data_IF_028879925003
#
_entry.id   IF_028879925003
#
_cell.length_a   1.000
_cell.length_b   1.000
_cell.length_c   1.000
_cell.angle_alpha   90.00
_cell.angle_beta   90.00
_cell.angle_gamma   90.00
#
_symmetry.space_group_name_H-M   'P 1'
#
loop_
_entity.id
_entity.type
_entity.pdbx_description
1 polymer ?
#
# COMPACT_ATOMS: atom_id res chain seq x y z
N UNK A 1 40.91 -15.83 27.15
CA UNK A 1 40.49 -14.35 27.87
C UNK A 1 41.55 -14.66 29.53
N UNK A 2 42.55 -14.97 29.25
CA UNK A 2 42.80 -15.17 30.49
C UNK A 2 44.31 -14.34 31.48
N UNK A 3 44.48 -13.19 30.49
CA UNK A 3 45.74 -12.87 30.74
C UNK A 3 45.24 -11.00 31.79
N UNK A 4 44.03 -11.07 32.08
CA UNK A 4 43.49 -9.57 32.90
C UNK A 4 42.90 -8.68 32.06
N UNK A 5 43.25 -8.37 30.72
CA UNK A 5 43.66 -7.55 29.62
C UNK A 5 42.30 -6.98 29.20
N UNK A 6 40.97 -7.28 29.89
CA UNK A 6 39.79 -6.85 29.52
C UNK A 6 39.64 -5.25 29.73
N UNK A 7 39.77 -4.76 28.03
CA UNK A 7 39.72 -3.36 28.07
C UNK A 7 38.59 -2.85 27.47
N UNK A 8 38.17 -1.83 28.41
CA UNK A 8 36.10 -1.58 27.58
C UNK A 8 36.70 -0.39 26.42
N UNK A 9 35.95 -1.07 25.27
CA UNK A 9 36.26 -0.28 24.19
C UNK A 9 36.50 0.94 23.94
N UNK A 10 37.00 1.72 23.27
CA UNK A 10 37.21 3.25 22.99
C UNK A 10 37.10 3.48 21.98
N UNK A 11 36.62 4.58 21.54
CA UNK A 11 36.85 4.86 19.89
C UNK A 11 38.25 4.65 19.03
N UNK A 12 39.44 4.69 19.93
CA UNK A 12 40.66 4.20 19.53
C UNK A 12 41.02 2.76 19.29
N UNK A 13 40.59 1.98 19.80
CA UNK A 13 40.85 0.36 19.69
C UNK A 13 39.85 -0.16 19.10
N UNK A 14 39.49 -0.46 17.68
CA UNK A 14 38.61 -0.86 16.69
C UNK A 14 38.75 -2.56 17.02
N UNK A 15 39.83 -3.27 17.36
CA UNK A 15 40.08 -4.62 18.04
C UNK A 15 38.82 -5.21 18.69
N UNK A 16 38.52 -4.63 19.80
CA UNK A 16 38.08 -4.95 20.86
C UNK A 16 36.49 -4.50 21.11
N UNK A 17 35.59 -3.54 20.20
CA UNK A 17 34.88 -3.08 19.79
C UNK A 17 34.25 -4.44 19.03
N UNK A 18 34.68 -4.76 18.09
CA UNK A 18 34.33 -5.57 17.23
C UNK A 18 33.73 -6.88 17.70
N UNK A 19 35.02 -7.57 18.51
CA UNK A 19 34.74 -8.78 19.34
C UNK A 19 33.65 -8.32 20.13
N UNK A 20 33.14 -7.09 21.32
CA UNK A 20 31.98 -6.95 22.23
C UNK A 20 31.06 -6.69 21.53
N UNK A 21 30.38 -6.83 19.90
CA UNK A 21 29.34 -6.80 19.11
C UNK A 21 29.34 -7.50 18.56
N UNK A 22 30.35 -8.44 18.45
CA UNK A 22 29.91 -9.35 18.18
C UNK A 22 29.19 -10.47 19.33
N UNK A 23 29.82 -10.38 20.41
CA UNK A 23 29.62 -11.24 21.85
C UNK A 23 28.13 -11.04 21.80
N UNK A 24 27.58 -9.73 21.58
CA UNK A 24 26.45 -8.69 21.89
C UNK A 24 25.28 -9.53 20.73
N UNK A 25 26.14 -10.21 20.09
CA UNK A 25 25.04 -10.54 18.51
C UNK A 25 24.42 -12.18 19.00
N UNK A 26 25.79 -12.64 20.19
CA UNK A 26 25.24 -14.03 20.26
C UNK A 26 24.38 -14.03 21.67
N UNK A 27 24.68 -12.86 22.73
CA UNK A 27 23.51 -12.61 23.43
C UNK A 27 22.24 -12.23 22.79
N UNK A 28 21.88 -11.69 22.22
CA UNK A 28 20.91 -11.39 21.28
C UNK A 28 20.20 -12.64 20.62
N UNK A 29 21.00 -13.67 20.52
CA UNK A 29 20.08 -15.03 19.42
C UNK A 29 20.75 -14.80 18.55
N UNK A 30 21.77 -14.31 17.66
CA UNK A 30 22.21 -14.14 16.23
C UNK A 30 23.62 -15.39 16.67
N UNK A 31 23.39 -16.36 15.48
CA UNK A 31 24.70 -17.45 15.17
C UNK A 31 25.71 -16.51 14.32
N UNK A 32 27.01 -18.02 14.35
CA UNK A 32 27.73 -17.71 13.10
C UNK A 32 26.69 -18.11 11.38
N UNK A 33 27.35 -17.23 10.93
CA UNK A 33 26.43 -17.77 9.72
C UNK A 33 27.30 -18.41 8.78
N UNK A 34 28.26 -19.24 9.28
CA UNK A 34 29.03 -20.72 8.77
C UNK A 34 28.68 -21.81 9.86
N UNK A 35 29.02 -22.92 8.89
CA UNK A 35 29.13 -24.16 9.86
C UNK A 35 30.41 -24.32 10.83
N UNK A 36 30.69 -24.33 11.52
CA UNK A 36 31.20 -24.26 12.71
C UNK A 36 31.47 -25.91 13.36
N UNK A 37 32.55 -26.12 13.42
CA UNK A 37 33.65 -27.48 14.33
C UNK A 37 33.01 -27.36 15.85
N UNK A 38 32.13 -28.30 16.09
CA UNK A 38 32.02 -27.56 17.91
C UNK A 38 32.62 -28.71 18.05
N UNK A 39 33.73 -28.05 19.51
CA UNK A 39 34.03 -29.43 20.25
C UNK A 39 33.37 -30.27 21.07
N UNK A 40 31.89 -29.95 21.19
CA UNK A 40 30.91 -31.22 21.80
C UNK A 40 30.29 -32.02 20.41
N UNK A 41 30.68 -31.99 19.23
CA UNK A 41 30.50 -32.58 17.88
C UNK A 41 28.80 -32.31 17.46
N UNK A 42 28.39 -31.22 18.03
CA UNK A 42 27.18 -30.55 17.22
C UNK A 42 27.42 -29.22 16.48
N UNK A 43 26.82 -29.62 15.32
CA UNK A 43 27.11 -28.64 14.19
C UNK A 43 25.86 -27.68 14.78
N UNK A 44 26.10 -26.52 14.20
CA UNK A 44 25.34 -25.59 13.89
C UNK A 44 23.91 -25.91 12.90
N UNK A 45 23.06 -25.73 13.28
CA UNK A 45 21.87 -26.06 12.26
C UNK A 45 21.95 -24.69 11.21
N UNK A 46 22.06 -25.33 9.68
CA UNK A 46 21.53 -24.52 8.90
C UNK A 46 20.12 -24.08 8.77
N UNK A 47 19.58 -22.81 8.24
CA UNK A 47 20.54 -21.95 7.16
C UNK A 47 21.98 -21.23 7.21
N UNK A 48 22.76 -21.68 6.44
CA UNK A 48 23.95 -20.18 6.70
C UNK A 48 24.09 -19.67 5.25
N UNK A 49 25.09 -18.57 5.36
CA UNK A 49 25.12 -17.49 4.48
C UNK A 49 26.18 -18.12 3.37
N UNK A 50 26.03 -17.80 2.43
CA UNK A 50 26.48 -17.72 1.23
C UNK A 50 28.41 -17.42 1.44
N UNK A 51 29.29 -17.83 0.61
CA UNK A 51 30.72 -17.72 1.00
C UNK A 51 30.36 -16.04 0.86
N UNK A 52 30.07 -15.48 -0.14
CA UNK A 52 30.52 -13.69 -0.56
C UNK A 52 29.70 -13.22 0.48
N UNK A 53 28.60 -13.60 0.99
CA UNK A 53 27.96 -12.94 2.36
C UNK A 53 28.66 -13.25 3.18
N UNK A 54 29.18 -14.48 3.81
CA UNK A 54 29.69 -14.66 5.09
C UNK A 54 30.87 -13.47 5.09
N UNK A 55 30.98 -12.28 5.33
CA UNK A 55 31.62 -11.32 5.41
C UNK A 55 31.61 -10.41 6.67
N UNK A 56 32.71 -9.77 7.50
CA UNK A 56 32.03 -8.58 8.00
C UNK A 56 31.66 -7.76 7.57
N UNK A 57 31.73 -7.46 6.66
CA UNK A 57 30.53 -5.78 6.21
C UNK A 57 29.40 -5.96 6.09
N UNK A 58 28.81 -7.61 5.56
CA UNK A 58 27.50 -8.05 5.98
C UNK A 58 26.76 -8.11 7.13
N UNK A 59 27.38 -9.12 8.42
CA UNK A 59 27.34 -9.67 9.40
C UNK A 59 28.81 -9.63 10.58
N UNK A 60 28.16 -8.48 11.51
CA UNK A 60 29.52 -8.93 12.80
C UNK A 60 29.36 -10.17 12.98
N UNK A 61 28.67 -11.57 13.06
CA UNK A 61 29.00 -12.49 13.13
C UNK A 61 30.00 -13.07 12.19
N UNK A 62 30.34 -12.99 11.06
CA UNK A 62 31.52 -13.71 10.44
C UNK A 62 32.75 -13.10 11.04
N UNK A 63 33.65 -13.90 10.87
CA UNK A 63 35.00 -13.95 11.16
C UNK A 63 36.07 -13.19 9.49
N UNK A 64 35.46 -13.46 8.77
CA UNK A 64 35.88 -13.31 7.31
C UNK A 64 35.98 -11.67 7.04
N UNK A 65 37.01 -11.11 6.40
CA UNK A 65 37.00 -9.28 5.91
C UNK A 65 37.41 -8.50 7.03
N UNK A 66 37.60 -7.50 6.51
CA UNK A 66 38.14 -6.60 7.52
C UNK A 66 37.22 -5.44 8.65
N UNK A 67 37.33 -6.60 10.15
CA UNK A 67 36.27 -5.78 10.97
C UNK A 67 36.31 -3.90 10.91
N UNK A 68 35.98 -3.04 10.97
CA UNK A 68 36.37 -1.64 11.06
C UNK A 68 34.57 -0.91 11.51
N UNK A 69 33.76 -2.08 11.82
CA UNK A 69 32.14 -1.37 12.46
C UNK A 69 32.61 -1.04 13.79
N UNK A 70 31.56 -0.17 14.41
CA UNK A 70 31.16 0.11 16.05
C UNK A 70 29.77 -0.31 15.70
N UNK A 71 28.95 -0.43 14.33
CA UNK A 71 27.95 -1.10 14.78
C UNK A 71 27.36 -2.32 14.53
N UNK A 72 26.33 -3.17 14.52
CA UNK A 72 25.87 -4.18 13.43
C UNK A 72 25.09 -3.78 12.31
N UNK A 73 26.15 -4.91 11.47
CA UNK A 73 26.12 -4.59 9.95
C UNK A 73 24.52 -5.04 9.03
N UNK A 74 24.60 -4.55 8.09
CA UNK A 74 22.84 -4.71 7.50
C UNK A 74 22.11 -5.75 7.95
N UNK A 75 22.83 -7.38 7.31
CA UNK A 75 22.22 -8.81 8.10
C UNK A 75 22.04 -8.88 9.68
N UNK A 76 22.96 -8.37 10.12
CA UNK A 76 22.52 -8.38 11.87
C UNK A 76 21.48 -7.72 11.58
N UNK A 77 21.22 -6.62 11.76
CA UNK A 77 19.84 -5.63 11.78
C UNK A 77 18.97 -6.22 11.48
N UNK A 78 18.65 -7.07 10.09
CA UNK A 78 18.03 -7.38 9.43
C UNK A 78 16.97 -8.66 10.04
N UNK A 79 18.06 -9.48 11.24
CA UNK A 79 17.83 -10.46 11.93
C UNK A 79 17.38 -10.09 13.03
N UNK A 80 18.04 -8.94 13.84
CA UNK A 80 17.09 -8.62 15.34
C UNK A 80 15.93 -8.26 14.76
N UNK A 81 15.84 -7.57 13.61
CA UNK A 81 14.41 -6.94 13.28
C UNK A 81 13.50 -7.73 13.18
N UNK A 82 14.01 -8.97 12.63
CA UNK A 82 12.85 -10.19 12.31
C UNK A 82 12.99 -10.67 14.24
N UNK A 83 13.88 -11.03 14.90
CA UNK A 83 13.34 -11.63 16.06
C UNK A 83 12.43 -10.37 17.40
N UNK A 84 13.03 -9.14 16.91
CA UNK A 84 12.13 -8.19 18.56
C UNK A 84 11.52 -7.06 17.65
N UNK A 85 11.83 -6.97 16.49
CA UNK A 85 10.51 -5.87 15.25
C UNK A 85 11.51 -4.80 14.99
N UNK A 86 11.00 -3.79 15.01
CA UNK A 86 11.40 -2.38 14.08
C UNK A 86 11.64 -1.64 15.67
N UNK A 87 12.87 -0.78 16.18
CA UNK A 87 12.36 0.20 16.96
C UNK A 87 12.14 1.36 16.11
N UNK A 88 10.91 1.73 17.05
CA UNK A 88 9.85 3.12 16.57
C UNK A 88 10.47 4.50 16.57
N UNK A 89 11.71 4.59 17.21
CA UNK A 89 12.35 5.71 16.82
C UNK A 89 13.52 6.00 15.99
N UNK A 90 14.18 5.03 15.30
CA UNK A 90 14.57 4.97 14.01
C UNK A 90 14.14 5.44 12.79
N UNK A 91 14.60 6.36 12.19
CA UNK A 91 13.76 7.23 11.40
C UNK A 91 12.41 8.10 11.52
N UNK A 92 11.98 7.73 12.47
CA UNK A 92 10.21 8.01 13.07
C UNK A 92 9.75 8.95 12.10
N UNK A 93 10.21 9.85 11.14
CA UNK A 93 9.95 10.57 10.10
C UNK A 93 9.64 10.42 8.77
N UNK A 94 9.25 11.75 8.13
CA UNK A 94 9.03 10.73 6.26
C UNK A 94 10.06 10.96 6.35
N UNK A 95 10.71 10.03 5.69
CA UNK A 95 11.56 9.74 5.05
C UNK A 95 12.32 9.43 3.57
N UNK A 96 13.21 9.77 2.72
CA UNK A 96 13.15 9.65 1.31
C UNK A 96 14.01 9.08 1.22
N UNK A 97 14.13 7.39 0.78
CA UNK A 97 15.43 6.43 0.87
C UNK A 97 16.02 6.56 -0.97
N UNK A 98 16.34 7.21 -1.11
CA UNK A 98 17.17 7.08 -3.00
C UNK A 98 18.17 6.08 -3.02
N UNK A 99 17.32 4.94 -3.99
CA UNK A 99 17.94 4.22 -4.38
C UNK A 99 19.07 4.00 -5.21
N UNK A 100 20.30 2.89 -4.48
CA UNK A 100 21.85 3.15 -5.05
C UNK A 100 21.42 2.32 -5.91
N UNK A 101 22.05 2.02 -7.40
CA UNK A 101 22.20 0.66 -8.48
C UNK A 101 23.70 0.35 -8.49
N UNK A 102 24.53 1.14 -7.12
CA UNK A 102 25.99 0.78 -7.21
C UNK A 102 26.33 -0.07 -6.02
N UNK A 103 25.17 0.27 -4.89
CA UNK A 103 25.18 -1.04 -3.54
C UNK A 103 23.79 -1.88 -3.57
N UNK A 104 23.75 -2.40 -2.54
CA UNK A 104 23.14 -3.34 -1.84
C UNK A 104 21.67 -1.86 -1.43
N UNK A 105 20.84 -2.20 -1.16
CA UNK A 105 19.85 -1.09 0.07
C UNK A 105 19.46 -1.76 0.77
N UNK A 106 19.69 -2.03 2.12
CA UNK A 106 19.03 -2.63 2.82
C UNK A 106 17.86 -1.09 3.61
N UNK A 107 16.70 -1.13 3.90
CA UNK A 107 15.81 -0.11 4.57
C UNK A 107 15.36 -0.29 5.94
N UNK A 108 15.34 0.20 6.54
CA UNK A 108 14.73 0.15 8.38
C UNK A 108 14.13 1.81 8.62
N UNK A 109 13.15 1.59 9.12
CA UNK A 109 12.42 2.44 9.72
C UNK A 109 11.63 2.51 10.66
N UNK A 110 11.08 3.53 11.30
CA UNK A 110 10.26 3.22 12.77
C UNK A 110 8.93 3.40 12.47
N UNK A 111 8.85 4.59 11.34
CA UNK A 111 7.60 5.14 11.21
C UNK A 111 7.69 6.53 10.14
N UNK A 112 6.47 7.12 9.74
CA UNK A 112 6.15 8.06 9.35
C UNK A 112 5.63 7.98 7.76
N UNK A 113 5.40 8.83 6.86
CA UNK A 113 4.87 8.49 5.59
C UNK A 113 6.22 8.69 4.91
N UNK A 114 7.04 7.65 4.33
CA UNK A 114 8.02 7.16 3.63
C UNK A 114 8.17 6.76 2.00
N UNK A 115 9.22 7.09 1.61
CA UNK A 115 9.23 6.82 0.10
C UNK A 115 10.35 6.55 -0.12
N UNK A 116 10.58 5.11 -1.46
CA UNK A 116 11.73 4.50 -1.91
C UNK A 116 11.58 5.49 -3.36
N UNK A 117 12.72 6.46 -3.80
CA UNK A 117 12.89 6.76 -4.55
C UNK A 117 14.12 6.17 -5.90
N UNK A 118 13.63 5.94 -6.89
CA UNK A 118 14.56 5.00 -7.80
C UNK A 118 14.41 6.00 -8.83
N UNK A 119 14.06 6.71 -9.16
CA UNK A 119 14.00 8.16 -10.18
C UNK A 119 15.54 8.28 -11.01
N UNK A 120 16.49 7.69 -10.31
CA UNK A 120 17.90 8.15 -10.90
C UNK A 120 18.76 6.92 -10.81
N UNK A 121 17.81 5.94 -10.84
CA UNK A 121 18.30 4.51 -11.73
C UNK A 121 18.54 5.07 -13.32
N UNK A 122 19.64 4.46 -13.88
CA UNK A 122 20.38 3.77 -15.16
C UNK A 122 19.47 2.89 -15.86
N UNK A 123 18.90 1.94 -15.20
CA UNK A 123 18.08 0.79 -16.04
C UNK A 123 17.09 0.40 -15.08
N UNK A 124 15.86 -0.73 -15.98
CA UNK A 124 14.81 -0.33 -14.82
C UNK A 124 14.92 -1.65 -13.66
N UNK A 125 13.97 -0.81 -12.98
CA UNK A 125 14.07 -1.88 -11.04
C UNK A 125 12.85 -2.79 -11.07
N UNK A 126 12.99 -3.83 -10.17
CA UNK A 126 12.08 -4.47 -9.67
C UNK A 126 11.99 -4.19 -8.43
N UNK A 127 10.90 -3.56 -7.69
CA UNK A 127 11.09 -3.02 -6.14
C UNK A 127 9.63 -3.64 -5.48
N UNK A 128 9.89 -4.24 -4.02
CA UNK A 128 8.76 -4.29 -3.33
C UNK A 128 8.48 -3.98 -2.22
N UNK A 129 7.68 -3.14 -1.92
CA UNK A 129 7.20 -2.59 -0.06
C UNK A 129 7.12 -3.45 0.61
N UNK A 130 6.73 -4.57 0.72
CA UNK A 130 6.80 -5.62 1.22
C UNK A 130 7.78 -6.16 2.44
N UNK A 131 7.81 -6.26 3.56
CA UNK A 131 9.10 -6.58 4.30
C UNK A 131 9.46 -8.00 4.09
N UNK A 132 10.84 -8.18 4.06
CA UNK A 132 11.41 -9.53 3.67
C UNK A 132 11.52 -9.34 1.91
N UNK A 133 10.62 -8.84 0.98
CA UNK A 133 11.19 -8.87 -0.38
C UNK A 133 12.45 -8.39 -0.48
N UNK A 134 12.66 -8.88 -1.30
CA UNK A 134 14.27 -8.46 -2.43
C UNK A 134 13.61 -7.70 -3.78
N UNK A 135 14.00 -6.60 -4.15
CA UNK A 135 14.03 -6.26 -5.21
C UNK A 135 15.21 -6.33 -6.01
N UNK A 136 15.43 -5.64 -7.10
CA UNK A 136 17.00 -5.40 -8.05
C UNK A 136 16.63 -5.08 -9.02
N UNK A 137 17.78 -4.23 -9.68
CA UNK A 137 17.72 -3.42 -10.63
C UNK A 137 17.54 -4.59 -11.93
N UNK A 138 16.44 -3.85 -12.83
CA UNK A 138 16.22 -4.85 -13.92
C UNK A 138 14.68 -5.49 -13.74
N UNK A 139 14.40 -5.93 -14.83
CA UNK A 139 13.30 -6.87 -15.06
C UNK A 139 13.20 -8.12 -14.59
N UNK A 140 14.05 -8.70 -14.85
CA UNK A 140 14.52 -10.51 -14.55
C UNK A 140 15.76 -10.52 -13.67
N UNK A 141 14.48 -11.44 -12.08
CA UNK A 141 15.95 -11.82 -11.15
C UNK A 141 17.37 -12.41 -11.75
N UNK A 142 17.87 -12.43 -11.94
CA UNK A 142 19.37 -13.19 -12.06
C UNK A 142 19.71 -13.67 -10.51
N UNK A 143 19.99 -14.66 -10.70
CA UNK A 143 21.10 -15.51 -9.26
C UNK A 143 21.71 -14.66 -9.04
N UNK A 144 21.31 -13.68 -8.15
CA UNK A 144 22.38 -12.44 -7.22
C UNK A 144 22.24 -12.60 -5.80
N UNK A 145 23.12 -12.54 -5.18
CA UNK A 145 23.12 -12.44 -3.36
C UNK A 145 22.21 -11.14 -3.16
N UNK A 146 21.68 -10.89 -2.36
CA UNK A 146 20.65 -9.99 -1.53
C UNK A 146 21.48 -8.50 -1.48
N UNK A 147 23.15 -9.04 -0.94
CA UNK A 147 24.14 -8.24 -0.62
C UNK A 147 24.59 -7.67 -2.11
N UNK A 148 24.31 -7.59 -3.30
CA UNK A 148 24.74 -7.56 -4.53
C UNK A 148 24.58 -5.97 -5.10
N UNK A 149 25.22 -5.41 -5.60
CA UNK A 149 24.98 -4.45 -6.40
C UNK A 149 23.67 -3.97 -6.82
N UNK A 150 22.82 -2.87 -6.92
CA UNK A 150 21.48 -2.83 -6.96
C UNK A 150 20.19 -3.75 -6.58
N UNK A 151 20.62 -4.67 -5.44
CA UNK A 151 19.86 -5.43 -4.89
C UNK A 151 18.69 -4.65 -3.84
N UNK A 152 17.49 -4.59 -3.57
CA UNK A 152 17.18 -3.65 -2.37
C UNK A 152 15.80 -4.41 -1.40
N UNK A 153 16.23 -4.35 0.00
CA UNK A 153 15.48 -5.06 1.23
C UNK A 153 14.76 -4.41 1.75
N UNK A 154 13.26 -3.91 2.02
CA UNK A 154 12.78 -3.62 3.05
C UNK A 154 12.75 -4.29 3.80
N UNK A 155 13.27 -3.99 5.04
CA UNK A 155 13.69 -5.07 6.33
C UNK A 155 12.57 -5.35 7.24
N UNK A 156 12.17 -6.50 8.05
CA UNK A 156 10.93 -7.17 8.41
C UNK A 156 10.57 -5.59 9.46
N UNK A 157 9.28 -5.06 9.86
CA UNK A 157 8.68 -5.04 10.46
C UNK A 157 9.15 -3.40 10.22
N UNK A 158 9.34 -2.81 9.20
CA UNK A 158 9.39 -1.22 8.06
C UNK A 158 8.50 -1.22 7.38
N UNK A 159 7.55 -0.08 7.61
CA UNK A 159 7.01 0.05 6.82
C UNK A 159 6.81 1.49 5.58
N UNK A 160 6.72 0.84 4.53
CA UNK A 160 7.05 2.24 3.29
C UNK A 160 5.73 2.61 2.61
N UNK A 161 5.29 3.74 2.90
CA UNK A 161 3.95 4.23 2.15
C UNK A 161 4.36 4.75 0.25
N UNK A 162 5.02 5.25 -0.37
CA UNK A 162 5.36 5.50 -1.26
C UNK A 162 6.79 5.02 -2.17
N UNK A 163 6.54 4.58 -3.33
CA UNK A 163 7.27 4.47 -4.35
C UNK A 163 7.74 4.91 -5.43
N UNK A 164 8.65 5.41 -5.86
CA UNK A 164 8.94 6.10 -6.93
C UNK A 164 9.82 5.31 -8.09
N UNK A 165 9.66 4.75 -9.27
CA UNK A 165 9.90 4.13 -9.84
C UNK A 165 11.01 4.81 -11.00
N UNK A 166 11.92 4.37 -11.61
CA UNK A 166 12.25 4.97 -12.82
C UNK A 166 12.58 5.60 -14.09
N UNK A 167 12.58 5.98 -15.01
CA UNK A 167 12.18 6.45 -16.16
C UNK A 167 12.65 5.27 -17.28
N UNK A 168 12.43 4.21 -16.58
CA UNK A 168 12.37 2.57 -18.26
C UNK A 168 10.67 2.09 -17.40
N UNK A 169 10.69 1.26 -18.00
CA UNK A 169 9.59 0.02 -17.53
C UNK A 169 10.02 -0.52 -16.94
N UNK A 170 9.37 -0.55 -15.39
CA UNK A 170 9.81 -0.84 -13.91
C UNK A 170 8.39 -1.93 -13.58
N UNK A 171 8.89 -2.62 -12.63
CA UNK A 171 7.72 -3.52 -11.77
C UNK A 171 7.80 -3.32 -10.33
N UNK A 172 6.67 -2.90 -10.08
CA UNK A 172 6.54 -1.96 -8.82
C UNK A 172 5.05 -2.62 -8.17
N UNK A 173 5.82 -3.20 -6.70
CA UNK A 173 4.69 -3.63 -6.35
C UNK A 173 4.55 -3.22 -4.28
N UNK A 174 3.73 -2.81 -4.43
CA UNK A 174 2.96 -2.25 -2.98
C UNK A 174 2.93 -2.98 -1.33
N UNK A 175 2.67 -2.61 -0.85
CA UNK A 175 1.76 -3.74 0.81
C UNK A 175 0.85 -3.77 1.40
N UNK A 176 1.00 -3.62 2.51
CA UNK A 176 -0.67 -3.79 2.74
C UNK A 176 -1.04 -2.44 3.38
N UNK A 177 -0.63 -1.34 3.23
CA UNK A 177 -0.74 -0.57 3.24
C UNK A 177 -1.33 1.12 1.92
N UNK A 178 -2.00 1.53 2.48
CA UNK A 178 -2.17 2.66 1.56
C UNK A 178 -1.13 3.40 0.83
N UNK A 179 -0.75 2.54 -0.26
CA UNK A 179 0.33 3.41 -1.17
C UNK A 179 -0.01 4.19 -2.01
N UNK A 180 1.53 5.46 -2.24
CA UNK A 180 1.17 6.12 -3.57
C UNK A 180 2.58 5.44 -4.71
N UNK A 181 2.55 4.94 -5.77
CA UNK A 181 2.92 4.35 -6.13
C UNK A 181 3.27 5.52 -7.55
N UNK A 182 4.41 5.69 -8.15
CA UNK A 182 4.86 6.73 -9.61
C UNK A 182 5.74 5.90 -10.22
N UNK A 183 5.29 5.35 -11.66
CA UNK A 183 5.80 4.69 -12.77
C UNK A 183 6.74 5.61 -13.49
N UNK A 184 6.54 6.87 -13.46
CA UNK A 184 7.15 8.13 -14.42
C UNK A 184 6.96 7.26 -15.66
N UNK A 185 8.13 7.02 -16.41
CA UNK A 185 8.49 7.11 -17.64
C UNK A 185 8.35 5.20 -18.24
N UNK A 186 7.98 5.12 -19.27
CA UNK A 186 8.08 3.52 -19.81
C UNK A 186 6.74 2.89 -19.86
N UNK A 187 6.94 1.87 -20.08
CA UNK A 187 5.95 1.11 -19.90
C UNK A 187 5.62 0.29 -18.27
N UNK A 188 5.08 0.71 -17.63
CA UNK A 188 5.29 0.07 -16.12
C UNK A 188 4.76 -1.49 -15.93
N UNK A 189 4.62 -2.48 -14.85
CA UNK A 189 3.55 -2.78 -14.23
C UNK A 189 3.69 -2.67 -13.00
N UNK A 190 2.89 -2.46 -12.24
CA UNK A 190 2.06 -1.59 -10.77
C UNK A 190 1.07 -2.56 -10.39
N UNK A 191 1.92 -2.72 -9.22
CA UNK A 191 0.70 -3.89 -8.41
C UNK A 191 0.36 -3.32 -6.54
N UNK A 192 -1.02 -2.87 -6.67
CA UNK A 192 -1.25 -1.55 -5.61
C UNK A 192 -0.50 -3.08 -3.94
N UNK A 193 -1.21 -3.88 -3.85
CA UNK A 193 -1.08 -5.08 -2.97
C UNK A 193 -2.80 -4.99 -2.39
N UNK A 194 -2.66 -4.87 -0.93
CA UNK A 194 -4.00 -4.55 -0.35
C UNK A 194 -4.26 -2.97 -0.04
N UNK A 195 -5.01 -2.57 0.67
CA UNK A 195 -5.16 -0.92 0.94
C UNK A 195 -6.18 -0.26 0.16
N UNK A 196 -5.63 1.02 -0.08
CA UNK A 196 -6.09 2.06 -1.02
C UNK A 196 -4.84 2.61 -1.75
N UNK A 197 -4.64 2.19 -2.82
CA UNK A 197 -3.78 2.43 -3.62
C UNK A 197 -4.31 3.46 -4.87
N UNK A 198 -2.53 4.25 -4.86
CA UNK A 198 -3.10 5.24 -5.95
C UNK A 198 -1.44 5.46 -6.98
N UNK A 199 -2.34 5.25 -8.32
CA UNK A 199 -1.12 5.70 -8.94
C UNK A 199 -1.23 6.81 -9.57
N UNK A 200 0.01 7.84 -9.53
CA UNK A 200 -0.01 8.65 -9.79
C UNK A 200 0.70 9.05 -10.87
N UNK A 201 0.30 9.91 -12.59
CA UNK A 201 0.57 10.41 -13.28
C UNK A 201 1.13 11.75 -13.83
N UNK A 202 1.73 11.74 -14.56
CA UNK A 202 2.34 13.51 -14.78
C UNK A 202 1.94 13.42 -16.14
N UNK A 203 0.92 13.48 -16.72
CA UNK A 203 0.00 13.74 -17.68
C UNK A 203 -1.57 14.22 -17.71
N UNK A 204 -2.61 14.73 -18.17
CA UNK A 204 -3.94 15.00 -18.33
C UNK A 204 -4.64 14.10 -18.46
N UNK A 205 -5.65 13.71 -17.70
CA UNK A 205 -6.86 12.57 -17.65
C UNK A 205 -6.99 12.11 -19.30
N UNK A 206 -7.36 13.13 -20.27
CA UNK A 206 -7.54 13.54 -21.62
C UNK A 206 -6.29 12.75 -22.22
N UNK A 207 -4.80 12.39 -22.05
CA UNK A 207 -3.97 11.82 -23.15
C UNK A 207 -3.93 10.46 -22.58
N UNK A 208 -4.84 10.22 -21.85
CA UNK A 208 -4.63 8.36 -21.58
C UNK A 208 -6.06 7.66 -21.62
N UNK A 209 -6.07 6.30 -22.43
CA UNK A 209 -7.00 5.58 -22.69
C UNK A 209 -7.00 4.67 -21.21
N UNK A 210 -8.03 4.13 -20.70
CA UNK A 210 -8.07 3.84 -19.80
C UNK A 210 -9.00 1.92 -20.57
N UNK A 211 -8.12 0.93 -19.93
CA UNK A 211 -8.68 -0.69 -20.73
C UNK A 211 -8.50 -1.40 -20.04
N UNK A 212 -9.68 -1.89 -19.55
CA UNK A 212 -9.59 -2.88 -18.38
C UNK A 212 -9.62 -4.52 -18.77
N UNK A 213 -8.68 -5.33 -18.57
CA UNK A 213 -7.85 -6.56 -19.00
C UNK A 213 -8.24 -7.65 -17.94
N UNK A 214 -9.02 -8.48 -18.00
CA UNK A 214 -8.61 -9.86 -17.71
C UNK A 214 -7.29 -10.76 -17.76
N UNK A 215 -6.69 -10.91 -16.61
CA UNK A 215 -5.52 -11.57 -16.69
C UNK A 215 -5.92 -13.47 -15.55
N UNK A 216 -5.09 -14.07 -16.32
CA UNK A 216 -5.10 -15.44 -15.87
C UNK A 216 -3.53 -15.89 -15.27
N UNK A 217 -3.62 -16.06 -13.87
CA UNK A 217 -2.38 -16.03 -13.36
C UNK A 217 -2.90 -17.61 -12.88
N UNK A 218 -1.65 -18.91 -12.56
CA UNK A 218 -1.75 -19.92 -12.22
C UNK A 218 -0.95 -19.64 -10.88
N UNK A 219 -1.93 -20.02 -9.71
CA UNK A 219 -1.52 -20.32 -8.54
C UNK A 219 -1.73 -21.89 -8.03
N UNK A 220 -0.40 -22.36 -7.35
CA UNK A 220 -0.58 -24.16 -7.04
C UNK A 220 -1.38 -25.09 -7.85
N UNK A 221 -1.40 -24.23 -9.18
CA UNK A 221 -2.05 -25.49 -10.32
C UNK A 221 -3.69 -24.73 -10.51
N UNK A 222 -3.87 -24.09 -9.92
CA UNK A 222 -5.31 -23.35 -10.24
C UNK A 222 -5.19 -22.08 -10.92
N UNK A 223 -6.17 -21.80 -11.96
CA UNK A 223 -6.12 -20.49 -12.73
C UNK A 223 -7.22 -19.63 -11.31
N UNK A 224 -6.37 -18.36 -11.63
CA UNK A 224 -6.96 -17.04 -10.68
C UNK A 224 -6.98 -16.00 -11.95
N UNK A 225 -8.47 -15.42 -11.75
CA UNK A 225 -8.68 -14.62 -12.78
C UNK A 225 -8.55 -13.28 -11.86
N UNK A 226 -7.51 -12.31 -12.46
CA UNK A 226 -7.14 -11.13 -11.64
C UNK A 226 -7.40 -10.13 -12.87
N UNK A 227 -8.24 -8.66 -12.72
CA UNK A 227 -8.68 -7.84 -13.41
C UNK A 227 -7.70 -7.13 -13.33
N UNK A 228 -7.06 -6.55 -14.24
CA UNK A 228 -6.53 -5.17 -14.49
C UNK A 228 -6.42 -4.41 -15.28
N UNK A 229 -6.03 -3.09 -15.53
CA UNK A 229 -5.95 -1.73 -16.03
C UNK A 229 -5.16 -1.75 -17.14
N UNK A 230 -4.93 -1.38 -17.90
CA UNK A 230 -4.00 -0.52 -18.66
C UNK A 230 -4.44 0.98 -18.97
N UNK A 231 -3.22 1.34 -18.28
CA UNK A 231 -3.26 3.23 -18.86
C UNK A 231 -2.51 3.35 -20.22
N UNK A 232 -2.75 3.99 -21.07
CA UNK A 232 -2.22 3.94 -22.40
C UNK A 232 -2.15 5.52 -22.82
N UNK A 233 -0.91 6.07 -22.70
CA UNK A 233 -0.54 7.68 -23.04
C UNK A 233 0.75 7.34 -24.21
N UNK A 234 0.13 8.03 -25.34
CA UNK A 234 1.41 8.02 -26.61
C UNK A 234 1.89 6.48 -26.49
N UNK A 235 3.03 6.34 -26.26
CA UNK A 235 3.87 5.24 -26.69
C UNK A 235 4.01 4.30 -25.49
N UNK A 236 3.51 4.34 -24.13
CA UNK A 236 3.93 3.97 -23.19
C UNK A 236 2.51 3.36 -22.94
N UNK A 237 2.39 1.89 -21.45
CA UNK A 237 1.60 1.14 -21.85
C UNK A 237 1.51 0.84 -20.18
N UNK A 238 1.08 1.28 -19.03
CA UNK A 238 1.73 0.97 -18.12
C UNK A 238 0.07 -0.21 -17.50
N UNK A 239 0.46 -1.35 -16.75
CA UNK A 239 0.08 -2.32 -16.35
C UNK A 239 -0.55 -2.60 -15.17
N UNK A 240 -1.92 -1.91 -14.32
CA UNK A 240 -2.05 -1.95 -13.22
C UNK A 240 -2.92 -2.52 -12.68
N UNK A 241 -2.45 -3.57 -11.25
CA UNK A 241 -3.55 -4.07 -10.50
C UNK A 241 -3.42 -3.99 -9.39
N UNK A 242 -4.95 -4.04 -8.89
CA UNK A 242 -5.13 -3.77 -7.14
C UNK A 242 -4.70 -2.37 -6.93
N UNK A 243 -5.21 -1.57 -7.60
CA UNK A 243 -5.43 -0.06 -7.56
C UNK A 243 -6.63 0.53 -7.78
N UNK A 244 -7.04 1.42 -6.37
CA UNK A 244 -8.08 2.00 -6.24
C UNK A 244 -8.31 3.83 -7.05
N UNK A 245 -7.38 4.10 -6.80
CA UNK A 245 -7.06 5.60 -7.20
C UNK A 245 -5.84 5.60 -8.47
N UNK A 246 -6.09 6.69 -9.16
CA UNK A 246 -5.89 7.09 -10.28
C UNK A 246 -5.22 8.79 -9.83
N UNK A 247 -4.62 9.15 -9.97
CA UNK A 247 -3.98 10.75 -9.83
C UNK A 247 -3.61 11.11 -11.44
N UNK A 248 -4.35 11.88 -12.17
CA UNK A 248 -3.87 12.35 -13.07
C UNK A 248 -3.63 14.64 -12.82
N UNK A 249 -2.96 15.27 -13.68
CA UNK A 249 -2.64 16.07 -13.41
C UNK A 249 -4.07 17.28 -13.42
N UNK A 250 -4.84 17.13 -13.89
CA UNK A 250 -6.05 17.61 -13.83
C UNK A 250 -7.34 16.93 -13.17
N UNK A 251 -7.32 15.77 -12.99
CA UNK A 251 -8.40 14.82 -12.58
C UNK A 251 -8.09 13.47 -11.41
N UNK A 252 -8.96 13.15 -11.17
CA UNK A 252 -8.95 12.01 -10.37
C UNK A 252 -9.42 11.08 -11.20
N UNK A 253 -9.40 9.62 -10.67
CA UNK A 253 -10.21 8.36 -11.29
C UNK A 253 -10.52 7.47 -10.32
N UNK A 254 -11.49 7.22 -9.69
CA UNK A 254 -11.80 5.89 -8.93
C UNK A 254 -12.12 4.57 -9.59
N UNK A 255 -11.33 3.26 -9.56
CA UNK A 255 -11.42 1.88 -10.07
C UNK A 255 -12.55 1.18 -9.06
N UNK A 256 -12.37 1.34 -7.58
CA UNK A 256 -13.49 0.25 -6.77
C UNK A 256 -14.77 0.54 -6.76
N UNK A 257 -15.21 0.17 -7.61
CA UNK A 257 -16.71 0.14 -8.27
C UNK A 257 -17.38 -0.52 -7.37
N UNK A 258 -17.09 -1.92 -6.64
CA UNK A 258 -17.41 -2.87 -5.68
C UNK A 258 -16.86 -1.93 -4.31
N UNK A 259 -15.82 -0.97 -4.15
CA UNK A 259 -15.66 -0.51 -3.01
C UNK A 259 -16.37 1.11 -2.48
N UNK A 260 -15.63 1.74 -1.89
CA UNK A 260 -15.66 2.88 -1.44
C UNK A 260 -16.66 3.95 -2.69
N UNK A 261 -15.35 3.66 -4.06
CA UNK A 261 -16.38 4.46 -5.20
C UNK A 261 -17.49 4.39 -5.47
N UNK A 262 -18.21 3.19 -5.74
CA UNK A 262 -19.44 2.93 -5.50
C UNK A 262 -19.98 3.07 -5.00
N UNK A 263 -20.06 3.00 -3.40
CA UNK A 263 -20.93 3.41 -2.14
C UNK A 263 -21.02 4.44 -2.45
N UNK A 264 -20.11 5.69 -2.87
CA UNK A 264 -20.04 6.62 -3.07
C UNK A 264 -21.10 7.43 -4.17
N UNK A 265 -21.11 6.79 -4.97
CA UNK A 265 -22.47 7.15 -6.09
C UNK A 265 -23.48 6.66 -5.74
N UNK A 266 -23.42 5.23 -4.94
CA UNK A 266 -25.11 5.40 -4.52
C UNK A 266 -25.65 6.19 -3.70
N UNK A 267 -24.77 6.60 -2.32
CA UNK A 267 -25.48 7.53 -1.27
C UNK A 267 -25.28 8.84 -1.83
N UNK A 268 -25.00 9.50 -2.86
CA UNK A 268 -25.13 10.56 -3.70
C UNK A 268 -26.57 10.73 -4.29
N UNK A 269 -26.92 9.47 -5.41
CA UNK A 269 -28.05 9.02 -5.84
C UNK A 269 -28.63 9.00 -4.78
N UNK A 270 -28.86 8.64 -3.27
CA UNK A 270 -29.91 8.75 -2.44
C UNK A 270 -30.47 9.76 -2.17
N UNK A 271 -29.12 10.23 -1.67
CA UNK A 271 -29.41 12.03 -1.15
C UNK A 271 -29.58 13.26 -2.27
N UNK A 272 -29.33 12.84 -3.50
CA UNK A 272 -29.24 14.39 -4.48
C UNK A 272 -29.89 13.78 -5.66
N UNK A 273 -30.40 12.51 -5.97
CA UNK A 273 -30.75 11.71 -7.03
C UNK A 273 -29.90 11.17 -7.94
N UNK A 274 -30.22 11.08 -9.35
CA UNK A 274 -29.13 10.15 -10.11
C UNK A 274 -28.33 11.23 -10.71
N UNK A 275 -28.94 11.76 -11.38
CA UNK A 275 -28.57 13.61 -11.95
C UNK A 275 -26.97 13.86 -10.94
N UNK A 276 -27.48 14.06 -10.21
CA UNK A 276 -26.34 14.80 -9.36
C UNK A 276 -24.97 13.55 -8.39
N UNK A 277 -25.61 12.67 -8.82
CA UNK A 277 -24.39 11.21 -8.15
C UNK A 277 -23.15 11.27 -8.66
N UNK A 278 -23.10 11.84 -10.03
CA UNK A 278 -22.03 11.72 -10.67
C UNK A 278 -21.10 13.48 -10.60
N UNK A 279 -21.65 14.21 -9.44
CA UNK A 279 -20.74 15.17 -9.35
C UNK A 279 -19.27 15.07 -8.56
N UNK A 280 -18.40 15.27 -9.53
CA UNK A 280 -17.35 15.25 -9.36
C UNK A 280 -16.79 15.65 -7.76
N UNK A 281 -17.01 16.54 -7.36
CA UNK A 281 -16.91 17.38 -5.87
C UNK A 281 -17.34 16.96 -4.91
N UNK A 282 -18.17 16.35 -4.82
CA UNK A 282 -19.17 15.30 -3.60
C UNK A 282 -18.83 14.21 -3.73
N UNK A 283 -18.27 13.40 -4.83
CA UNK A 283 -17.47 12.24 -5.21
C UNK A 283 -15.93 12.44 -4.39
N UNK A 284 -15.24 12.90 -5.01
CA UNK A 284 -13.87 13.65 -3.97
C UNK A 284 -13.80 14.06 -2.41
N UNK A 285 -15.05 14.46 -1.71
CA UNK A 285 -15.65 14.79 -0.31
C UNK A 285 -15.97 13.79 0.18
N UNK A 286 -16.68 12.88 -0.38
CA UNK A 286 -17.07 11.72 -0.04
C UNK A 286 -15.98 9.99 0.07
N UNK A 287 -15.17 9.89 -1.20
CA UNK A 287 -14.15 9.09 -1.21
C UNK A 287 -13.04 9.68 -0.38
N UNK A 288 -12.72 10.86 0.17
CA UNK A 288 -11.66 10.91 1.06
C UNK A 288 -12.14 10.57 2.33
N UNK A 289 -13.38 11.19 3.16
CA UNK A 289 -14.01 10.70 4.07
C UNK A 289 -14.22 8.92 3.94
N UNK A 290 -14.54 8.15 3.20
CA UNK A 290 -14.88 6.55 3.44
C UNK A 290 -12.92 6.33 3.10
N UNK A 291 -12.15 6.53 2.52
CA UNK A 291 -11.20 6.54 2.41
C UNK A 291 -9.76 6.55 3.49
N UNK A 292 -10.33 7.84 4.65
CA UNK A 292 -9.62 7.61 6.03
C UNK A 292 -10.46 7.45 6.91
N UNK A 293 -11.37 6.13 6.59
CA UNK A 293 -11.92 5.41 7.82
C UNK A 293 -13.74 5.89 8.29
N UNK A 294 -13.69 6.65 7.58
CA UNK A 294 -15.33 7.06 7.97
C UNK A 294 -16.41 6.09 7.79
N UNK A 295 -17.24 5.59 8.43
CA UNK A 295 -17.96 4.50 8.66
C UNK A 295 -19.15 5.01 7.21
N UNK A 296 -19.45 4.39 6.36
CA UNK A 296 -20.98 4.71 5.22
C UNK A 296 -21.97 5.10 6.09
N UNK A 297 -22.51 4.57 7.03
CA UNK A 297 -23.45 4.96 8.24
C UNK A 297 -23.24 6.22 8.54
N UNK A 298 -22.15 6.78 9.14
CA UNK A 298 -21.44 7.96 9.57
C UNK A 298 -21.59 9.05 7.86
N UNK A 299 -21.28 8.86 7.40
CA UNK A 299 -21.22 10.13 6.43
C UNK A 299 -22.83 9.83 5.64
N UNK A 300 -23.77 8.73 5.14
CA UNK A 300 -25.14 8.64 5.10
C UNK A 300 -25.63 9.97 5.83
N UNK A 301 -25.41 10.02 7.44
CA UNK A 301 -25.76 10.77 8.75
C UNK A 301 -25.58 12.23 8.35
N UNK A 302 -24.48 12.68 7.93
CA UNK A 302 -23.75 13.79 7.74
C UNK A 302 -24.30 13.85 6.54
N UNK A 303 -24.44 13.21 5.00
CA UNK A 303 -25.37 13.70 4.02
C UNK A 303 -26.79 13.93 4.29
N UNK A 304 -27.42 13.50 4.65
CA UNK A 304 -28.91 13.71 5.41
C UNK A 304 -29.22 14.71 6.02
N UNK A 305 -28.39 15.67 7.02
CA UNK A 305 -27.81 16.56 7.71
C UNK A 305 -27.49 17.67 7.02
N UNK A 306 -26.60 17.55 5.68
CA UNK A 306 -26.19 18.30 4.16
C UNK A 306 -27.59 18.73 3.83
N UNK A 307 -28.71 17.93 3.53
CA UNK A 307 -29.62 17.89 2.67
C UNK A 307 -30.89 18.91 3.35
N UNK A 308 -31.08 17.90 4.29
CA UNK A 308 -32.45 18.26 5.32
C UNK A 308 -32.27 18.98 6.70
N UNK A 309 -31.27 19.16 7.06
CA UNK A 309 -30.78 19.93 8.23
C UNK A 309 -30.73 18.72 9.34
N UNK A 310 -30.49 18.84 10.92
CA UNK A 310 -29.79 18.29 11.46
C UNK A 310 -31.04 17.45 12.36
N UNK A 311 -32.51 18.16 11.99
CA UNK A 311 -33.59 17.37 12.48
C UNK A 311 -35.07 17.05 11.95
N UNK A 312 -34.24 16.07 10.55
CA UNK A 312 -35.40 15.96 9.64
C UNK A 312 -36.85 15.86 9.73
N UNK A 313 -37.64 16.05 9.43
CA UNK A 313 -39.19 15.74 9.76
C UNK A 313 -39.35 14.36 8.82
N UNK A 314 -39.78 13.56 9.29
CA UNK A 314 -39.84 11.90 9.26
C UNK A 314 -40.65 11.68 7.53
N UNK A 315 -41.58 12.55 7.14
CA UNK A 315 -42.20 12.83 6.05
C UNK A 315 -41.23 13.24 4.69
N UNK A 316 -40.71 14.50 5.09
CA UNK A 316 -39.49 15.23 4.24
C UNK A 316 -38.39 14.02 3.81
N UNK A 317 -38.00 12.95 4.81
CA UNK A 317 -37.11 12.07 4.97
C UNK A 317 -37.52 11.07 3.26
N UNK A 318 -38.47 10.23 3.79
CA UNK A 318 -39.46 9.13 3.09
C UNK A 318 -39.66 9.80 1.39
N UNK A 319 -40.08 11.28 1.57
CA UNK A 319 -40.17 11.55 0.42
C UNK A 319 -39.02 11.59 -0.91
N UNK A 320 -38.08 12.59 -0.07
CA UNK A 320 -36.70 12.61 -0.79
C UNK A 320 -36.41 11.18 -1.16
N UNK A 321 -36.05 10.19 -0.05
CA UNK A 321 -35.77 9.04 -1.02
C UNK A 321 -36.22 8.19 -1.89
N UNK A 322 -37.78 8.21 -1.38
CA UNK A 322 -38.59 7.63 -2.84
C UNK A 322 -38.70 8.62 -4.42
N UNK A 323 -38.60 9.74 -4.07
CA UNK A 323 -38.09 10.44 -5.28
C UNK A 323 -36.88 9.95 -5.97
N UNK A 324 -35.73 10.49 -5.42
CA UNK A 324 -34.44 9.63 -5.48
C UNK A 324 -34.48 8.67 -6.45
N UNK A 325 -35.00 7.86 -5.37
CA UNK A 325 -35.16 5.96 -5.58
C UNK A 325 -36.31 6.01 -7.48
N UNK A 326 -37.53 6.25 -7.29
CA UNK A 326 -38.68 6.18 -8.15
C UNK A 326 -38.64 7.15 -9.44
N UNK A 327 -38.15 8.20 -8.93
CA UNK A 327 -37.83 9.79 -9.53
C UNK A 327 -39.73 9.98 -9.74
N UNK A 328 -40.56 9.90 -8.86
CA UNK A 328 -42.11 10.30 -9.22
C UNK A 328 -41.99 10.60 -7.02
N UNK A 329 -43.53 11.15 -7.19
CA UNK A 329 -43.98 11.87 -5.47
C UNK A 329 -44.20 10.77 -5.16
N UNK A 330 -43.77 10.38 -3.33
CA UNK A 330 -44.33 9.16 -3.62
C UNK A 330 -45.25 9.06 -2.69
N UNK A 331 -46.63 7.97 -2.70
CA UNK A 331 -47.63 7.83 -2.74
C UNK A 331 -47.90 8.17 -0.70
N UNK A 332 -49.07 8.62 -0.87
CA UNK A 332 -49.69 8.85 0.88
C UNK A 332 -49.04 7.53 1.49
N UNK A 333 -49.85 6.66 1.06
CA UNK A 333 -49.76 5.47 1.95
C UNK A 333 -48.13 4.43 2.03
N UNK A 334 -46.74 4.90 1.44
CA UNK A 334 -45.70 4.87 1.54
C UNK A 334 -45.74 6.04 2.36
N UNK A 335 -45.60 7.11 2.35
CA UNK A 335 -45.12 7.97 3.16
C UNK A 335 -45.26 7.75 4.82
N UNK A 336 -46.73 7.49 4.64
CA UNK A 336 -47.28 7.82 6.21
C UNK A 336 -46.69 6.07 6.91
N UNK A 337 -46.39 4.89 5.94
CA UNK A 337 -46.08 3.67 6.71
C UNK A 337 -44.76 4.31 7.32
N UNK A 338 -43.76 4.54 6.37
CA UNK A 338 -42.40 4.95 6.44
C UNK A 338 -41.89 5.89 7.62
N UNK A 339 -42.77 6.72 7.51
CA UNK A 339 -42.61 8.09 8.53
C UNK A 339 -43.14 8.07 9.56
N UNK A 340 -44.00 6.60 10.47
CA UNK A 340 -44.47 6.24 11.45
C UNK A 340 -43.80 5.33 11.90
N UNK A 341 -43.18 4.68 10.97
CA UNK A 341 -41.44 3.42 11.83
C UNK A 341 -41.02 5.03 12.50
N UNK A 342 -40.43 5.47 11.53
CA UNK A 342 -39.49 6.40 12.02
C UNK A 342 -39.75 7.09 13.46
N UNK A 343 -41.04 7.86 13.77
CA UNK A 343 -41.29 8.37 14.38
C UNK A 343 -41.35 7.46 15.56
N UNK A 344 -41.90 6.31 15.59
CA UNK A 344 -42.08 5.24 16.39
C UNK A 344 -40.13 4.62 16.96
N UNK A 345 -39.17 4.99 16.29
CA UNK A 345 -37.86 5.14 16.26
C UNK A 345 -37.98 3.30 16.24
N UNK A 346 -38.46 2.40 15.21
CA UNK A 346 -38.54 1.13 14.56
C UNK A 346 -37.62 1.55 13.73
N UNK A 347 -37.30 2.60 12.89
CA UNK A 347 -36.67 2.59 11.84
C UNK A 347 -35.56 4.07 11.84
N UNK A 348 -34.57 3.88 11.31
CA UNK A 348 -33.76 5.82 11.22
C UNK A 348 -33.61 5.97 10.26
N UNK A 349 -33.86 7.54 9.92
CA UNK A 349 -33.79 8.36 8.48
C UNK A 349 -32.65 7.66 7.65
N UNK A 350 -31.43 7.24 8.54
CA UNK A 350 -29.89 6.86 7.79
C UNK A 350 -30.15 5.19 7.76
N UNK A 351 -30.51 4.71 8.55
CA UNK A 351 -31.09 3.09 7.53
C UNK A 351 -32.04 3.04 6.64
N UNK A 352 -33.19 4.16 6.06
CA UNK A 352 -34.01 3.97 5.49
C UNK A 352 -32.69 4.49 4.34
N UNK A 353 -31.89 5.45 4.61
CA UNK A 353 -30.94 5.82 3.20
C UNK A 353 -30.05 5.24 2.83
N UNK A 354 -29.37 4.08 3.81
CA UNK A 354 -28.73 3.25 3.39
C UNK A 354 -29.19 1.98 2.43
N UNK A 355 -30.80 1.97 2.50
CA UNK A 355 -31.47 0.72 2.17
C UNK A 355 -31.68 0.99 0.77
N UNK A 356 -32.12 2.72 0.50
CA UNK A 356 -32.41 3.18 -0.57
C UNK A 356 -31.05 3.09 -1.65
N UNK A 357 -29.56 3.74 -1.14
CA UNK A 357 -28.58 3.27 -1.85
C UNK A 357 -28.25 2.11 -2.54
N UNK A 358 -28.55 0.88 -1.35
CA UNK A 358 -27.97 -0.25 -1.61
C UNK A 358 -29.32 -0.95 -2.66
N UNK A 359 -30.73 -0.65 -3.02
CA UNK A 359 -31.35 -1.07 -3.49
C UNK A 359 -31.11 -1.07 -5.29
N UNK A 360 -31.27 -1.92 -5.82
CA UNK A 360 -30.83 -2.53 -7.18
C UNK A 360 -31.50 -1.63 -8.27
N UNK A 361 -32.66 -0.60 -7.68
CA UNK A 361 -32.71 0.16 -8.51
C UNK A 361 -31.88 1.61 -8.63
N UNK A 362 -31.39 2.00 -7.59
CA UNK A 362 -30.20 3.05 -7.19
C UNK A 362 -28.89 2.81 -8.32
N UNK A 363 -28.63 1.35 -8.34
CA UNK A 363 -27.67 0.97 -9.14
C UNK A 363 -27.62 1.04 -10.46
N UNK A 364 -28.88 0.63 -10.74
CA UNK A 364 -29.63 1.00 -12.17
C UNK A 364 -29.49 2.37 -12.95
N UNK A 365 -30.04 3.02 -11.85
CA UNK A 365 -30.17 4.75 -12.11
C UNK A 365 -29.04 5.44 -12.44
N UNK A 366 -27.75 5.24 -11.39
CA UNK A 366 -26.59 5.68 -11.98
C UNK A 366 -25.86 4.79 -13.03
N UNK A 367 -26.11 3.61 -14.01
CA UNK A 367 -25.94 2.66 -14.54
C UNK A 367 -24.44 2.28 -13.98
N UNK A 368 -24.26 1.71 -12.66
CA UNK A 368 -23.06 1.60 -11.89
C UNK A 368 -22.31 0.25 -12.51
N UNK A 369 -23.16 -0.73 -13.81
CA UNK A 369 -22.28 -1.69 -14.76
C UNK A 369 -21.58 -0.59 -15.76
N UNK A 370 -21.98 0.13 -16.04
CA UNK A 370 -21.47 0.90 -16.89
C UNK A 370 -19.99 1.63 -16.26
N UNK A 371 -20.20 2.04 -15.17
CA UNK A 371 -18.68 2.53 -14.42
C UNK A 371 -17.94 1.59 -14.14
N UNK A 372 -18.23 0.24 -14.31
CA UNK A 372 -17.18 -0.64 -14.21
C UNK A 372 -15.81 -0.85 -15.19
N UNK A 373 -16.31 -0.28 -16.21
CA UNK A 373 -15.59 0.23 -17.58
C UNK A 373 -14.66 1.10 -17.47
N UNK A 374 -15.40 2.29 -16.66
CA UNK A 374 -14.58 3.61 -17.32
C UNK A 374 -13.80 4.25 -15.86
N UNK A 375 -14.44 3.85 -15.14
CA UNK A 375 -13.67 4.40 -13.48
C UNK A 375 -14.97 5.41 -13.14
N UNK A 376 -15.04 5.68 -11.66
CA UNK A 376 -14.95 7.46 -11.53
C UNK A 376 -14.41 8.20 -11.54
N UNK A 377 -14.81 9.32 -12.06
CA UNK A 377 -13.75 10.58 -12.17
C UNK A 377 -13.91 11.35 -10.69
N UNK A 378 -13.23 12.45 -10.36
CA UNK A 378 -13.66 12.60 -9.05
C UNK A 378 -12.38 13.95 -9.19
N UNK A 379 -12.33 15.05 -8.23
CA UNK A 379 -11.71 16.20 -8.22
C UNK A 379 -11.34 16.40 -6.46
#
# INVERSE_FOLDING_TARGET
>A
LDDGSFQIPTKDNFRYANVFIHEIGHALGLKHPFEEPSPSGKVASPPYLESDENMSIWTQMSYSGEKKSYEFSPLDIAALQYLYGVESTVNSGDTVYVYNELKSNFIWDGGGVDTIDASSSSQPVTIFLSPGYHGFKGLTKKYELITSPGQITVNFGTQIENLVGSRFSDVLTGNDLNNTLIGDKGSDVIDGGAGVDTVVFDFDRIDATLDQIIEYKSKDGNVEIVRAWRIISGQHTDTIRNIERLKFKDSNVALDINGNAGKIVKLLSALLGADEAMNKAYIGIGLTSLDSGMSFESLMKAGLEFVLGSNPDSENVVNLFYENLVGSVAPESIVKKYSELIDLGELTPTDLGIAVAEHNITASNINLVGLVETGIEYI
#
